data_IF_797204678322
#
_entry.id   IF_797204678322
#
_cell.length_a   1.000
_cell.length_b   1.000
_cell.length_c   1.000
_cell.angle_alpha   90.00
_cell.angle_beta   90.00
_cell.angle_gamma   90.00
#
_symmetry.space_group_name_H-M   'P 1'
#
loop_
_entity.id
_entity.type
_entity.pdbx_description
1 polymer ?
#
# COMPACT_ATOMS: atom_id res chain seq x y z
N UNK A 1 16.62 -18.09 15.29
CA UNK A 1 16.55 -17.82 13.55
C UNK A 1 16.02 -19.01 13.35
N UNK A 2 15.18 -18.84 12.11
CA UNK A 2 14.43 -19.59 11.32
C UNK A 2 14.91 -20.60 10.64
N UNK A 3 16.50 -20.56 9.92
CA UNK A 3 17.10 -21.43 9.99
C UNK A 3 17.48 -22.23 10.53
N UNK A 4 17.85 -21.52 12.10
CA UNK A 4 18.69 -22.32 13.21
C UNK A 4 17.44 -23.32 13.92
N UNK A 5 16.27 -23.13 13.92
CA UNK A 5 14.91 -23.74 14.18
C UNK A 5 14.78 -24.99 13.72
N UNK A 6 15.03 -24.95 12.05
CA UNK A 6 14.53 -25.61 11.46
C UNK A 6 15.35 -26.34 9.72
N UNK A 7 16.80 -25.54 9.93
CA UNK A 7 17.95 -26.30 9.33
C UNK A 7 16.97 -25.41 7.78
N UNK A 8 16.20 -24.96 7.59
CA UNK A 8 15.56 -24.38 5.92
C UNK A 8 16.38 -23.01 5.65
N UNK A 9 17.19 -22.94 4.68
CA UNK A 9 17.78 -21.36 4.52
C UNK A 9 16.55 -20.88 3.27
N UNK A 10 16.38 -19.62 4.25
CA UNK A 10 15.44 -19.11 3.35
C UNK A 10 16.26 -17.62 2.51
N UNK A 11 15.80 -17.52 1.07
CA UNK A 11 16.45 -16.74 0.29
C UNK A 11 15.14 -15.79 0.10
N UNK A 12 15.77 -14.17 0.43
CA UNK A 12 14.19 -13.60 -0.12
C UNK A 12 14.78 -12.71 -1.29
N UNK A 13 13.56 -12.65 -2.07
CA UNK A 13 13.44 -12.06 -3.40
C UNK A 13 12.26 -10.96 -3.22
N UNK A 14 12.97 -9.26 -3.46
CA UNK A 14 12.36 -8.12 -3.36
C UNK A 14 11.37 -7.85 -5.10
N UNK A 15 10.59 -8.01 -5.22
CA UNK A 15 9.88 -7.62 -6.51
C UNK A 15 8.95 -6.48 -6.22
N UNK A 16 9.43 -5.72 -5.47
CA UNK A 16 8.66 -4.48 -5.94
C UNK A 16 7.31 -4.25 -4.45
N UNK A 17 6.60 -3.33 -5.37
CA UNK A 17 5.11 -3.26 -4.60
C UNK A 17 4.47 -4.48 -4.65
N UNK A 18 3.32 -4.35 -4.11
CA UNK A 18 2.36 -5.67 -3.70
C UNK A 18 1.43 -5.80 -5.60
N UNK A 19 1.69 -4.66 -6.12
CA UNK A 19 0.69 -4.78 -7.30
C UNK A 19 2.01 -5.26 -8.96
N UNK A 20 3.33 -5.02 -8.28
CA UNK A 20 4.08 -5.71 -9.09
C UNK A 20 4.52 -7.10 -8.75
N UNK A 21 4.42 -7.12 -7.30
CA UNK A 21 4.87 -8.82 -6.84
C UNK A 21 3.82 -9.66 -7.17
N UNK A 22 1.87 -8.83 -7.13
CA UNK A 22 1.65 -9.78 -7.73
C UNK A 22 1.18 -9.90 -9.28
N UNK A 23 1.61 -9.15 -10.21
CA UNK A 23 2.24 -9.48 -11.26
C UNK A 23 3.02 -10.38 -11.65
N UNK A 24 4.10 -10.31 -10.86
CA UNK A 24 5.49 -11.23 -11.33
C UNK A 24 4.83 -12.41 -11.15
N UNK A 25 4.42 -12.62 -10.14
CA UNK A 25 3.55 -14.23 -9.77
C UNK A 25 2.67 -15.23 -10.73
N UNK A 26 1.91 -14.01 -11.13
CA UNK A 26 0.47 -14.32 -12.27
C UNK A 26 1.56 -15.09 -13.66
N UNK A 27 3.00 -14.08 -14.24
CA UNK A 27 3.57 -14.17 -15.25
C UNK A 27 4.56 -15.36 -14.97
N UNK A 28 4.92 -15.42 -14.10
CA UNK A 28 5.65 -17.14 -13.85
C UNK A 28 4.57 -17.97 -12.69
N UNK A 29 3.49 -17.75 -12.76
CA UNK A 29 2.92 -19.79 -12.44
C UNK A 29 3.15 -20.98 -12.92
N UNK A 30 3.32 -21.08 -13.85
CA UNK A 30 3.74 -22.40 -14.12
C UNK A 30 5.20 -22.48 -13.92
N UNK A 31 5.77 -21.48 -13.40
CA UNK A 31 7.36 -21.57 -13.00
C UNK A 31 7.81 -21.00 -11.71
N UNK A 32 7.04 -20.64 -10.64
CA UNK A 32 7.29 -20.08 -9.89
C UNK A 32 8.79 -19.52 -9.25
N UNK A 33 8.60 -18.40 -9.04
CA UNK A 33 10.56 -18.18 -8.76
C UNK A 33 10.60 -17.69 -7.32
N UNK A 34 9.57 -18.62 -6.52
CA UNK A 34 9.31 -18.47 -4.89
C UNK A 34 8.66 -19.36 -4.42
N UNK A 35 8.64 -20.11 -3.41
CA UNK A 35 7.48 -20.78 -2.58
C UNK A 35 6.81 -19.90 -1.69
N UNK A 36 6.86 -19.30 -1.18
CA UNK A 36 6.39 -18.66 -0.24
C UNK A 36 5.97 -16.63 -0.92
N UNK A 37 4.58 -16.34 -0.96
CA UNK A 37 4.48 -15.13 -1.21
C UNK A 37 4.30 -14.28 0.24
N UNK A 38 4.87 -12.89 0.29
CA UNK A 38 4.58 -11.90 1.26
C UNK A 38 3.94 -10.85 1.49
N UNK A 39 3.32 -9.64 1.36
CA UNK A 39 3.31 -8.35 1.00
C UNK A 39 1.30 -8.47 0.09
N UNK A 40 0.86 -9.52 -0.26
CA UNK A 40 -0.52 -9.25 -0.39
C UNK A 40 -1.65 -8.30 0.60
N UNK A 41 -2.03 -7.53 0.46
CA UNK A 41 -3.02 -7.45 1.38
C UNK A 41 -4.40 -7.29 0.64
N UNK A 42 -5.53 -6.93 1.83
CA UNK A 42 -7.14 -6.69 1.04
C UNK A 42 -7.45 -6.27 0.09
N UNK A 43 -6.43 -5.01 -0.02
CA UNK A 43 -7.06 -4.22 -1.52
C UNK A 43 -6.76 -4.75 -2.75
N UNK A 44 -5.86 -6.05 -2.75
CA UNK A 44 -4.90 -6.48 -3.84
C UNK A 44 -5.36 -8.09 -3.95
N UNK A 45 -6.42 -8.61 -3.04
CA UNK A 45 -6.11 -9.63 -2.31
C UNK A 45 -7.37 -10.60 -4.12
N UNK A 46 -8.26 -9.63 -4.15
CA UNK A 46 -9.05 -10.14 -5.15
C UNK A 46 -8.82 -10.67 -6.27
N UNK A 47 -7.48 -9.91 -6.46
CA UNK A 47 -6.39 -9.70 -7.98
C UNK A 47 -5.63 -10.99 -7.65
N UNK A 48 -5.13 -11.55 -6.60
CA UNK A 48 -4.52 -12.48 -6.50
C UNK A 48 -4.83 -14.00 -6.32
N UNK A 49 -6.43 -13.77 -5.64
CA UNK A 49 -7.29 -15.15 -5.83
C UNK A 49 -7.56 -15.23 -7.25
N UNK A 50 -8.17 -14.40 -7.76
CA UNK A 50 -8.84 -14.74 -9.31
C UNK A 50 -7.98 -15.36 -10.21
N UNK A 51 -6.32 -15.17 -9.97
CA UNK A 51 -5.40 -15.63 -10.61
C UNK A 51 -5.00 -17.03 -10.19
N UNK A 52 -5.26 -17.78 -9.34
CA UNK A 52 -5.13 -18.76 -8.79
C UNK A 52 -3.84 -19.06 -8.69
N UNK A 53 -2.82 -17.95 -8.01
CA UNK A 53 -1.14 -17.88 -7.99
C UNK A 53 -0.80 -18.89 -7.17
N UNK A 54 -2.09 -19.05 -6.20
CA UNK A 54 -1.85 -20.07 -4.66
C UNK A 54 -2.00 -21.39 -4.00
N UNK A 55 -1.59 -22.26 -3.48
CA UNK A 55 -2.02 -23.68 -2.70
C UNK A 55 -3.05 -23.05 -1.89
N UNK A 56 -3.32 -23.99 -1.45
CA UNK A 56 -4.27 -23.32 -0.06
C UNK A 56 -3.54 -24.40 0.96
N UNK A 57 -3.53 -23.62 2.16
CA UNK A 57 -2.21 -24.50 3.52
C UNK A 57 -3.17 -23.09 4.53
N UNK A 58 -3.62 -23.93 5.42
CA UNK A 58 -4.09 -24.08 6.94
C UNK A 58 -3.42 -23.91 7.75
N UNK A 59 -2.98 -22.69 8.63
CA UNK A 59 -1.96 -22.74 9.57
C UNK A 59 -2.29 -22.93 10.76
N UNK A 60 -1.71 -24.17 11.80
CA UNK A 60 -2.19 -24.90 13.01
C UNK A 60 -2.27 -23.26 14.00
N UNK A 61 -1.89 -22.21 13.56
CA UNK A 61 -1.97 -21.08 14.16
C UNK A 61 -2.97 -19.99 13.87
N UNK A 62 -3.89 -20.63 12.89
CA UNK A 62 -5.23 -19.68 12.65
C UNK A 62 -6.03 -19.33 13.60
N UNK A 63 -6.36 -19.94 14.76
CA UNK A 63 -6.96 -19.91 15.76
C UNK A 63 -6.15 -18.76 16.78
N UNK A 64 -5.10 -18.57 16.38
CA UNK A 64 -4.35 -16.87 16.98
C UNK A 64 -4.58 -15.71 16.07
N UNK A 65 -4.71 -15.85 14.87
CA UNK A 65 -5.48 -14.66 14.10
C UNK A 65 -6.66 -14.08 15.11
N UNK A 66 -7.13 -12.67 15.10
CA UNK A 66 -7.55 -11.63 15.33
C UNK A 66 -9.01 -11.75 14.92
N UNK A 67 -9.61 -12.15 15.55
CA UNK A 67 -11.50 -12.45 14.61
C UNK A 67 -11.26 -10.64 13.86
N UNK A 68 -11.87 -11.67 13.22
CA UNK A 68 -12.63 -10.60 11.91
C UNK A 68 -11.36 -10.27 11.09
N UNK A 69 -10.35 -10.29 10.54
CA UNK A 69 -9.01 -10.44 9.84
C UNK A 69 -8.73 -11.22 9.24
N UNK A 70 -9.73 -12.52 9.48
CA UNK A 70 -9.78 -13.53 8.22
C UNK A 70 -10.35 -13.38 7.10
N UNK A 71 -10.09 -12.52 5.92
CA UNK A 71 -10.94 -11.94 4.43
C UNK A 71 -11.21 -13.11 3.84
N UNK A 72 -10.76 -14.08 3.79
CA UNK A 72 -10.43 -15.14 2.96
C UNK A 72 -10.29 -16.59 3.70
N UNK A 73 -11.82 -17.60 3.32
CA UNK A 73 -11.59 -18.74 4.27
C UNK A 73 -11.11 -19.78 3.71
N UNK A 74 -10.44 -20.10 1.73
CA UNK A 74 -10.27 -21.21 2.08
C UNK A 74 -8.90 -21.28 2.04
N UNK A 75 -7.99 -20.96 2.82
CA UNK A 75 -6.67 -21.18 3.10
C UNK A 75 -5.73 -21.06 2.18
N UNK A 76 -6.01 -19.86 0.92
CA UNK A 76 -4.87 -19.49 0.02
C UNK A 76 -4.11 -18.26 0.56
N UNK A 77 -4.73 -17.70 1.50
CA UNK A 77 -3.87 -16.30 1.86
C UNK A 77 -3.85 -16.80 3.57
N UNK A 78 -2.80 -16.42 4.83
CA UNK A 78 -2.93 -16.03 6.26
C UNK A 78 -2.62 -14.74 6.35
N UNK A 79 -3.03 -14.21 7.21
CA UNK A 79 -2.88 -12.74 7.64
C UNK A 79 -1.90 -12.89 8.81
N UNK A 80 -0.76 -12.01 8.43
CA UNK A 80 0.12 -11.45 9.32
C UNK A 80 0.45 -10.45 10.11
N UNK A 81 -0.35 -9.58 9.62
CA UNK A 81 -0.49 -8.63 10.37
C UNK A 81 -1.25 -7.39 9.85
N UNK A 82 -1.35 -6.50 10.69
CA UNK A 82 -2.76 -5.33 10.01
C UNK A 82 -2.44 -4.26 10.13
N UNK A 83 -2.55 -2.77 9.38
CA UNK A 83 -2.47 -1.50 9.87
C UNK A 83 -3.29 -0.60 8.97
N UNK A 84 -3.19 0.79 8.99
CA UNK A 84 -4.22 1.53 8.58
C UNK A 84 -3.39 2.51 7.53
N UNK A 85 -3.74 2.95 6.36
CA UNK A 85 -3.31 3.75 5.43
C UNK A 85 -3.63 4.97 5.63
N UNK A 86 -2.15 5.71 6.24
CA UNK A 86 -3.05 7.66 6.18
C UNK A 86 -2.25 8.62 5.71
N UNK A 87 -2.96 9.71 5.61
CA UNK A 87 -1.80 11.21 5.49
C UNK A 87 -1.10 11.43 6.38
N UNK A 88 -0.11 11.11 6.26
CA UNK A 88 1.44 11.59 6.87
C UNK A 88 2.27 12.39 6.55
N UNK A 89 2.64 13.29 7.45
CA UNK A 89 3.08 15.08 7.07
C UNK A 89 4.23 14.92 8.16
N UNK A 90 5.36 15.86 7.96
CA UNK A 90 6.47 16.50 8.22
C UNK A 90 5.97 17.26 8.76
N UNK A 91 6.06 17.26 10.60
CA UNK A 91 5.39 17.81 11.72
C UNK A 91 6.09 19.55 11.57
N UNK A 92 7.66 19.16 11.40
CA UNK A 92 8.35 20.89 11.00
C UNK A 92 8.19 21.25 10.10
N UNK A 93 7.35 20.74 8.74
CA UNK A 93 6.61 21.71 7.92
C UNK A 93 5.65 22.63 7.73
N UNK A 94 4.81 22.07 8.94
CA UNK A 94 3.60 22.98 9.27
C UNK A 94 3.80 23.81 10.61
N UNK A 95 2.78 24.71 10.77
CA UNK A 95 3.26 26.06 11.97
C UNK A 95 1.40 26.33 11.68
N UNK A 96 1.34 27.87 12.90
CA UNK A 96 0.45 28.39 13.05
C UNK A 96 -0.30 28.87 11.82
N UNK A 97 0.36 29.28 11.30
CA UNK A 97 -0.12 30.41 10.13
C UNK A 97 -0.28 29.15 8.74
N UNK A 98 0.20 27.69 8.85
CA UNK A 98 -0.27 27.01 7.83
C UNK A 98 -0.12 25.65 8.70
N UNK A 99 -1.46 25.46 9.26
CA UNK A 99 -1.62 23.91 10.34
C UNK A 99 -1.45 23.02 9.35
N UNK A 100 -1.62 21.66 9.81
CA UNK A 100 -1.52 20.48 8.68
C UNK A 100 -2.91 20.03 8.11
N UNK A 101 -2.79 19.62 7.14
CA UNK A 101 -4.21 18.85 6.76
C UNK A 101 -4.88 18.13 7.97
N UNK A 102 -6.47 18.78 7.97
CA UNK A 102 -7.20 18.02 8.87
C UNK A 102 -8.20 17.10 8.26
N UNK A 103 -8.52 17.13 6.62
CA UNK A 103 -9.28 15.94 6.36
C UNK A 103 -9.07 16.38 4.64
N UNK A 104 -9.87 15.18 3.84
CA UNK A 104 -8.93 14.61 2.65
C UNK A 104 -9.74 15.88 1.46
N UNK A 105 -10.43 16.90 2.08
CA UNK A 105 -10.91 17.84 1.51
C UNK A 105 -10.03 19.11 1.14
N UNK A 106 -8.93 19.56 2.72
CA UNK A 106 -7.91 20.26 2.44
C UNK A 106 -6.71 20.01 1.47
N UNK A 107 -6.17 18.72 1.14
CA UNK A 107 -5.54 18.50 -0.11
C UNK A 107 -5.90 18.47 -1.32
N UNK A 108 -7.24 19.35 -1.26
CA UNK A 108 -7.52 20.30 -2.68
C UNK A 108 -6.74 21.78 -2.81
N UNK A 109 -7.03 21.96 -1.52
CA UNK A 109 -5.83 23.60 -1.48
C UNK A 109 -4.50 22.95 -2.45
N UNK A 110 -4.24 23.96 -3.38
CA UNK A 110 -3.37 23.73 -4.44
C UNK A 110 -2.30 23.99 -2.94
N UNK A 111 -1.74 24.65 -2.01
CA UNK A 111 -0.73 24.41 -1.03
C UNK A 111 -0.43 23.13 -0.74
N UNK A 112 -1.39 22.40 0.09
CA UNK A 112 -1.32 21.22 0.50
C UNK A 112 -0.91 19.72 -0.31
N UNK A 113 -1.89 20.02 -1.69
CA UNK A 113 -1.83 19.33 -3.16
C UNK A 113 -0.11 19.26 -3.63
N UNK A 114 0.13 20.70 -3.77
CA UNK A 114 2.28 20.78 -3.93
C UNK A 114 2.90 20.06 -3.27
N UNK A 115 2.45 20.07 -2.05
CA UNK A 115 3.29 19.24 -0.88
C UNK A 115 3.25 17.51 -0.41
N UNK A 116 1.72 17.10 -0.97
CA UNK A 116 1.17 15.74 -1.38
C UNK A 116 2.50 14.82 -2.22
N UNK A 117 3.40 13.93 -1.69
CA UNK A 117 3.15 12.56 -2.50
C UNK A 117 1.99 11.82 -2.42
N UNK A 118 1.42 10.52 -3.45
CA UNK A 118 1.13 9.52 -3.35
C UNK A 118 1.58 8.66 -4.34
N UNK A 119 1.21 7.29 -4.36
CA UNK A 119 1.81 6.01 -5.08
C UNK A 119 0.45 6.07 -6.13
N UNK A 120 1.15 5.51 -7.16
CA UNK A 120 0.38 4.56 -8.25
C UNK A 120 -0.33 3.91 -7.54
N UNK A 121 -2.00 3.49 -8.23
CA UNK A 121 -2.73 2.87 -7.69
C UNK A 121 -2.86 1.23 -7.95
N UNK A 122 -2.45 1.09 -9.37
CA UNK A 122 -1.87 -0.26 -9.68
C UNK A 122 -0.92 -0.87 -9.18
N UNK A 123 0.14 -0.24 -8.58
CA UNK A 123 1.43 -0.75 -8.35
C UNK A 123 1.54 -0.50 -6.83
N UNK A 124 0.94 -0.03 -5.82
CA UNK A 124 1.24 0.41 -4.75
C UNK A 124 -0.43 0.00 -3.64
N UNK A 125 -0.11 -0.32 -2.49
CA UNK A 125 -0.97 -0.78 -1.45
C UNK A 125 -1.87 0.35 -1.03
N UNK A 126 -0.69 1.34 -0.66
CA UNK A 126 -1.49 2.75 0.03
C UNK A 126 -1.62 3.06 -1.00
N UNK A 127 -1.21 3.21 -2.48
CA UNK A 127 -1.92 3.91 -3.15
C UNK A 127 -3.12 3.58 -3.67
N UNK A 128 -3.60 1.99 -3.78
CA UNK A 128 -4.69 1.78 -4.20
C UNK A 128 -6.13 2.24 -2.62
N UNK A 129 -5.03 2.00 -1.85
CA UNK A 129 -6.23 2.80 -0.50
C UNK A 129 -6.82 4.08 -0.21
N UNK A 130 -5.67 4.73 -0.64
CA UNK A 130 -6.21 6.35 -0.88
C UNK A 130 -7.10 6.04 -2.21
N UNK A 131 -6.59 5.76 -3.17
CA UNK A 131 -8.09 6.48 -4.22
C UNK A 131 -9.73 4.99 -3.33
N UNK A 132 -9.50 4.44 -3.08
CA UNK A 132 -10.79 3.92 -2.78
C UNK A 132 -11.05 4.51 -1.40
N UNK A 133 -9.92 5.16 -0.50
CA UNK A 133 -11.25 6.13 0.23
C UNK A 133 -11.70 7.53 -0.36
N UNK A 134 -10.93 7.91 -1.59
CA UNK A 134 -11.27 9.15 -2.23
C UNK A 134 -12.56 8.51 -2.97
N UNK A 135 -13.09 7.36 -3.39
CA UNK A 135 -13.72 6.92 -3.73
C UNK A 135 -15.26 7.14 -2.99
N UNK A 136 -14.63 6.25 -1.55
CA UNK A 136 -15.86 6.05 -0.48
C UNK A 136 -16.26 7.65 -0.31
N UNK A 137 -15.29 8.43 0.14
CA UNK A 137 -15.51 10.03 0.58
C UNK A 137 -16.21 10.84 -0.17
N UNK A 138 -16.19 10.60 -1.60
CA UNK A 138 -16.22 11.89 -2.89
C UNK A 138 -17.89 11.16 -3.64
N UNK A 139 -17.90 9.85 -3.13
CA UNK A 139 -19.13 8.97 -4.24
C UNK A 139 -18.87 9.33 -5.89
N UNK A 140 -19.40 10.16 -6.58
CA UNK A 140 -19.51 10.52 -7.32
C UNK A 140 -18.56 11.38 -8.35
N UNK A 141 -18.46 12.23 -7.05
CA UNK A 141 -17.28 13.19 -7.00
C UNK A 141 -15.47 12.84 -7.40
N UNK A 142 -15.37 11.65 -7.09
CA UNK A 142 -14.03 11.10 -7.09
C UNK A 142 -12.46 11.54 -8.33
N UNK A 143 -13.64 11.71 -9.57
CA UNK A 143 -12.92 11.44 -10.38
C UNK A 143 -12.15 13.20 -10.41
N UNK A 144 -13.37 13.81 -10.31
CA UNK A 144 -13.13 15.33 -10.08
C UNK A 144 -12.16 15.75 -9.01
N UNK A 145 -12.25 14.89 -8.08
CA UNK A 145 -11.05 15.57 -6.67
C UNK A 145 -9.92 15.15 -7.33
N UNK A 146 -9.40 14.05 -8.13
CA UNK A 146 -8.33 13.71 -8.97
C UNK A 146 -7.63 14.33 -9.96
N UNK A 147 -8.52 14.94 -10.71
CA UNK A 147 -8.46 16.05 -11.37
C UNK A 147 -7.85 16.97 -11.08
N UNK A 148 -8.64 17.40 -9.85
CA UNK A 148 -7.88 18.76 -8.98
C UNK A 148 -6.88 18.43 -7.99
N UNK A 149 -6.50 17.49 -7.91
CA UNK A 149 -5.27 17.13 -6.87
C UNK A 149 -3.84 17.13 -8.02
N UNK A 150 -4.64 16.67 -9.17
CA UNK A 150 -3.42 16.71 -10.00
C UNK A 150 -3.21 17.80 -10.80
N UNK A 151 -3.90 18.56 -10.58
CA UNK A 151 -3.96 19.78 -11.62
C UNK A 151 -3.03 20.78 -10.57
N UNK A 152 -3.10 20.66 -8.89
CA UNK A 152 -2.91 21.11 -7.75
C UNK A 152 -1.08 21.19 -7.58
N UNK A 153 -0.94 19.71 -8.31
CA UNK A 153 0.85 19.44 -8.18
C UNK A 153 1.13 18.46 -7.71
N UNK A 154 0.24 17.82 -7.02
CA UNK A 154 0.48 16.30 -6.18
C UNK A 154 1.69 15.65 -7.10
N UNK A 155 2.64 14.91 -6.17
CA UNK A 155 3.57 13.96 -6.62
C UNK A 155 2.76 12.48 -7.08
N UNK A 156 3.11 11.63 -8.35
CA UNK A 156 2.48 10.43 -7.93
C UNK A 156 3.79 9.90 -8.20
N UNK A 157 4.35 8.82 -7.54
CA UNK A 157 5.31 7.56 -7.95
C UNK A 157 4.41 6.31 -8.16
N UNK A 158 5.34 5.84 -8.66
CA UNK A 158 5.42 4.26 -8.94
C UNK A 158 5.01 2.84 -8.13
N UNK A 159 5.87 3.49 -6.48
CA UNK A 159 5.52 2.61 -5.44
C UNK A 159 6.08 3.28 -4.06
N UNK A 160 5.61 2.63 -3.02
CA UNK A 160 5.87 3.12 -1.89
C UNK A 160 7.24 3.37 -1.35
N UNK A 161 8.74 3.02 -2.07
CA UNK A 161 9.92 3.18 -1.55
C UNK A 161 10.16 4.50 -1.98
N UNK A 162 9.66 5.08 -3.13
CA UNK A 162 10.26 6.34 -3.85
C UNK A 162 9.77 6.84 -3.35
N UNK A 163 8.53 6.91 -3.09
CA UNK A 163 7.15 8.17 -2.33
C UNK A 163 8.00 8.21 -1.23
N UNK A 164 8.12 7.17 -0.06
CA UNK A 164 8.65 7.62 0.79
C UNK A 164 9.97 7.62 1.35
N UNK A 165 11.06 6.99 0.90
CA UNK A 165 12.43 7.49 1.00
C UNK A 165 13.01 8.38 -0.41
N UNK A 166 11.97 8.25 -1.42
CA UNK A 166 12.72 9.79 -2.21
C UNK A 166 12.01 11.16 -2.27
N UNK A 167 10.58 11.05 -2.25
CA UNK A 167 9.97 12.63 -2.21
C UNK A 167 9.58 12.93 -1.45
N UNK A 168 9.30 12.10 0.19
CA UNK A 168 9.13 12.67 0.84
C UNK A 168 10.37 13.50 2.20
N UNK A 169 9.90 14.47 2.70
CA UNK A 169 11.21 15.22 3.66
C UNK A 169 12.00 13.70 4.24
N UNK A 170 11.34 13.32 4.16
CA UNK A 170 12.24 11.89 5.82
C UNK A 170 13.03 11.19 4.94
N UNK A 171 13.34 10.89 3.50
CA UNK A 171 14.03 10.56 2.62
C UNK A 171 15.28 10.93 1.83
N UNK A 172 14.87 12.17 2.18
CA UNK A 172 15.56 13.73 1.59
C UNK A 172 14.92 14.50 0.44
N UNK A 173 13.55 14.06 0.00
CA UNK A 173 12.87 14.79 -0.81
C UNK A 173 12.20 16.19 -0.33
N UNK A 174 11.26 16.79 -0.99
CA UNK A 174 10.95 17.66 -1.04
C UNK A 174 9.35 17.80 -0.38
N UNK A 175 8.53 17.20 -0.40
CA UNK A 175 6.97 17.02 0.14
C UNK A 175 6.94 16.40 1.20
N UNK A 176 6.12 17.46 1.98
CA UNK A 176 5.73 17.88 3.44
C UNK A 176 4.59 16.50 4.05
N UNK A 177 3.86 15.94 2.98
CA UNK A 177 2.99 15.31 3.01
C UNK A 177 3.02 14.02 2.40
N UNK A 178 2.59 12.94 2.80
CA UNK A 178 2.80 11.33 2.09
C UNK A 178 1.46 10.12 2.22
N UNK A 179 0.76 9.62 1.70
CA UNK A 179 0.19 8.25 1.77
C UNK A 179 1.32 7.38 2.33
N UNK A 180 0.93 6.80 3.46
CA UNK A 180 1.74 5.82 4.13
C UNK A 180 1.02 4.84 4.97
N UNK A 181 1.34 3.81 5.30
CA UNK A 181 1.13 3.63 6.69
C UNK A 181 1.23 3.96 8.35
#
# INVERSE_FOLDING_TARGET
TFTDETGITVEQLSLGDTGQLISSSILTKENPIGDVVFGVDNTFLSRALDADIFSPYVSSLNSKIIDGLIYEESGHVTPIDYGHVCVNYWKSSFSDSLPPPSSINDLLDPTYASLLVVQNPETSSPGLAFLLASISYFGSGWINFWELLTKNGVSVTSDWESSYYGDFISGGGEKAIVVSY
#
